data_IF_447724383514
#
_entry.id   IF_447724383514
#
_cell.length_a   1.000
_cell.length_b   1.000
_cell.length_c   1.000
_cell.angle_alpha   90.00
_cell.angle_beta   90.00
_cell.angle_gamma   90.00
#
_symmetry.space_group_name_H-M   'P 1'
#
loop_
_entity.id
_entity.type
_entity.pdbx_description
1 polymer ?
#
# COMPACT_ATOMS: atom_id res chain seq x y z
N UNK A 1 -5.00 50.23 -29.58
CA UNK A 1 -6.09 49.52 -29.56
C UNK A 1 -5.25 47.89 -29.59
N UNK A 2 -5.54 47.52 -28.55
CA UNK A 2 -5.13 46.02 -28.48
C UNK A 2 -6.19 45.65 -29.57
N UNK A 3 -5.25 44.65 -30.49
CA UNK A 3 -6.07 44.19 -31.52
C UNK A 3 -6.68 42.80 -31.03
N UNK A 4 -8.07 42.73 -31.31
CA UNK A 4 -8.55 41.88 -31.08
C UNK A 4 -8.85 40.79 -30.96
N UNK A 5 -7.88 40.49 -32.48
CA UNK A 5 -7.84 39.03 -32.82
C UNK A 5 -6.79 38.04 -32.31
N UNK A 6 -5.99 39.06 -31.41
CA UNK A 6 -4.76 38.44 -31.01
C UNK A 6 -4.75 37.84 -29.57
N UNK A 7 -6.04 38.26 -28.68
CA UNK A 7 -7.04 38.04 -27.54
C UNK A 7 -7.53 36.67 -27.95
N UNK A 8 -8.46 36.72 -28.94
CA UNK A 8 -8.97 35.59 -28.95
C UNK A 8 -8.14 34.06 -29.72
N UNK A 9 -7.24 34.52 -30.25
CA UNK A 9 -5.80 33.43 -30.25
C UNK A 9 -5.47 32.94 -28.70
N UNK A 10 -5.21 33.77 -27.68
CA UNK A 10 -4.71 33.45 -26.40
C UNK A 10 -6.00 32.79 -25.56
N UNK A 11 -6.81 33.19 -26.00
CA UNK A 11 -8.16 32.26 -25.42
C UNK A 11 -8.63 30.76 -25.65
N UNK A 12 -8.34 30.74 -27.46
CA UNK A 12 -8.35 29.56 -27.71
C UNK A 12 -6.94 28.39 -27.23
N UNK A 13 -5.84 28.77 -27.10
CA UNK A 13 -4.69 27.99 -26.35
C UNK A 13 -4.86 27.95 -24.82
N UNK A 14 -5.54 29.18 -24.42
CA UNK A 14 -5.55 28.90 -22.61
C UNK A 14 -6.91 27.77 -22.26
N UNK A 15 -7.84 27.48 -23.23
CA UNK A 15 -9.29 26.48 -23.37
C UNK A 15 -8.82 24.99 -23.46
N UNK A 16 -7.52 25.04 -24.41
CA UNK A 16 -6.80 23.96 -25.18
C UNK A 16 -6.40 23.78 -23.80
N UNK A 17 -5.44 24.36 -22.94
CA UNK A 17 -5.08 23.63 -22.06
C UNK A 17 -5.27 23.30 -20.66
N UNK A 18 -6.80 23.46 -20.26
CA UNK A 18 -7.28 23.38 -19.40
C UNK A 18 -7.94 22.63 -19.74
N UNK A 19 -8.06 21.82 -20.88
CA UNK A 19 -8.50 20.66 -20.66
C UNK A 19 -7.71 19.32 -20.87
N UNK A 20 -6.78 19.38 -20.79
CA UNK A 20 -5.65 18.51 -20.40
C UNK A 20 -5.43 18.39 -19.21
N UNK A 21 -5.38 19.08 -18.30
CA UNK A 21 -5.16 18.68 -16.90
C UNK A 21 -6.59 17.72 -16.13
N UNK A 22 -7.59 17.47 -16.58
CA UNK A 22 -9.07 17.15 -16.19
C UNK A 22 -9.31 15.63 -16.16
N UNK A 23 -8.68 15.05 -16.90
CA UNK A 23 -8.69 13.66 -17.09
C UNK A 23 -7.76 13.08 -16.79
N UNK A 24 -7.52 12.46 -15.81
CA UNK A 24 -6.59 11.40 -15.30
C UNK A 24 -7.67 10.77 -13.66
N UNK A 25 -8.45 10.59 -13.80
CA UNK A 25 -9.72 9.85 -12.72
C UNK A 25 -8.27 8.06 -12.90
N UNK A 26 -7.59 7.94 -11.60
CA UNK A 26 -6.94 6.86 -11.42
C UNK A 26 -8.03 5.70 -10.97
N UNK A 27 -8.34 5.23 -11.98
CA UNK A 27 -9.60 3.95 -11.80
C UNK A 27 -8.90 2.97 -11.50
N UNK A 28 -9.51 2.22 -10.16
CA UNK A 28 -8.63 1.05 -9.54
C UNK A 28 -7.74 1.60 -8.93
N UNK A 29 -7.41 1.45 -7.53
CA UNK A 29 -6.19 0.76 -6.69
C UNK A 29 -7.12 -0.54 -6.49
N UNK A 30 -6.22 -1.57 -6.73
CA UNK A 30 -6.40 -2.75 -6.76
C UNK A 30 -5.36 -3.13 -5.61
N UNK A 31 -6.14 -3.73 -4.78
CA UNK A 31 -5.61 -4.08 -3.80
C UNK A 31 -4.14 -4.72 -3.90
N UNK A 32 -3.22 -4.43 -3.76
CA UNK A 32 -1.88 -5.20 -4.34
C UNK A 32 -1.38 -5.84 -2.84
N UNK A 33 -2.39 -5.65 -1.94
CA UNK A 33 -1.75 -5.97 -0.64
C UNK A 33 -2.46 -7.99 -0.46
N UNK A 34 -2.93 -8.47 -1.62
CA UNK A 34 -3.65 -9.62 -1.50
C UNK A 34 -3.95 -10.27 -2.89
N UNK A 35 -2.68 -10.57 -3.54
CA UNK A 35 -2.97 -11.35 -4.85
C UNK A 35 -2.73 -13.04 -4.19
N UNK A 36 -3.94 -13.01 -3.35
CA UNK A 36 -4.21 -14.86 -3.67
C UNK A 36 -5.02 -15.25 -4.67
N UNK A 37 -4.61 -16.93 -5.39
CA UNK A 37 -5.19 -16.95 -6.31
C UNK A 37 -6.97 -17.58 -5.97
N UNK A 38 -7.43 -16.50 -5.33
CA UNK A 38 -9.08 -16.55 -4.96
C UNK A 38 -9.78 -15.28 -4.91
N UNK A 39 -8.61 -13.98 -5.67
CA UNK A 39 -9.52 -12.79 -5.65
C UNK A 39 -10.39 -13.11 -7.00
N UNK A 40 -11.64 -13.86 -6.63
CA UNK A 40 -12.34 -14.04 -7.25
C UNK A 40 -13.42 -12.98 -7.04
N UNK A 41 -13.63 -11.73 -8.06
CA UNK A 41 -14.46 -10.75 -7.64
C UNK A 41 -16.44 -10.97 -7.23
N UNK A 42 -16.11 -12.55 -6.96
CA UNK A 42 -17.73 -13.28 -6.59
C UNK A 42 -17.89 -12.83 -5.24
N UNK A 43 -17.45 -12.01 -5.06
CA UNK A 43 -18.37 -11.70 -3.43
C UNK A 43 -17.94 -9.95 -3.14
N UNK A 44 -19.07 -9.39 -2.29
CA UNK A 44 -18.64 -8.13 -2.08
C UNK A 44 -17.48 -8.26 -0.74
N UNK A 45 -16.25 -7.13 -0.84
CA UNK A 45 -15.28 -7.11 -0.11
C UNK A 45 -15.68 -7.13 1.62
N UNK A 46 -15.21 -7.64 2.53
CA UNK A 46 -15.13 -7.63 3.46
C UNK A 46 -14.56 -6.16 3.96
N UNK A 47 -15.66 -5.42 4.40
CA UNK A 47 -14.85 -3.85 5.09
C UNK A 47 -15.27 -4.35 6.74
N UNK A 48 -15.16 -5.02 7.49
CA UNK A 48 -14.65 -5.10 8.54
C UNK A 48 -13.61 -5.24 9.30
N UNK A 49 -13.27 -3.84 10.00
CA UNK A 49 -11.88 -3.89 10.49
C UNK A 49 -11.24 -4.40 11.22
N UNK A 50 -10.29 -5.10 11.09
CA UNK A 50 -9.51 -5.85 12.17
C UNK A 50 -9.51 -4.99 13.55
N UNK A 51 -9.11 -3.72 13.42
CA UNK A 51 -8.70 -2.91 14.47
C UNK A 51 -8.92 -1.77 13.94
N UNK A 52 -9.66 -0.78 14.79
CA UNK A 52 -9.42 0.66 14.76
C UNK A 52 -8.59 1.42 15.29
N UNK A 53 -7.71 0.93 16.27
CA UNK A 53 -6.15 2.04 16.95
C UNK A 53 -5.51 2.53 15.94
N UNK A 54 -5.03 3.67 16.00
CA UNK A 54 -3.98 4.19 15.63
C UNK A 54 -2.73 3.18 15.33
N UNK A 55 -1.73 2.74 13.87
CA UNK A 55 -0.72 2.31 13.65
C UNK A 55 0.53 3.10 13.93
N UNK A 56 1.31 2.49 14.84
CA UNK A 56 2.25 2.86 15.66
C UNK A 56 3.89 1.89 14.48
N UNK A 57 4.29 3.24 13.80
CA UNK A 57 5.17 3.12 13.26
C UNK A 57 6.15 2.23 13.49
N UNK A 58 6.77 1.45 13.66
CA UNK A 58 8.22 0.77 14.10
C UNK A 58 9.53 0.96 13.27
N UNK A 59 9.17 0.41 11.91
CA UNK A 59 10.46 0.43 11.61
C UNK A 59 10.23 0.63 9.53
N UNK A 60 11.33 1.30 8.62
CA UNK A 60 10.84 1.53 7.58
C UNK A 60 12.34 0.97 6.66
N UNK A 61 11.76 0.63 5.46
CA UNK A 61 13.20 0.02 4.47
C UNK A 61 12.68 0.62 2.86
N UNK A 62 13.29 -0.15 2.17
CA UNK A 62 13.09 0.40 0.96
C UNK A 62 11.80 -1.00 0.55
N UNK A 63 10.93 -0.33 0.04
CA UNK A 63 9.75 -1.82 -0.10
C UNK A 63 9.05 -2.20 1.32
N UNK A 64 9.17 -1.26 1.40
CA UNK A 64 8.22 -1.89 3.13
C UNK A 64 8.13 -0.88 4.43
N UNK A 65 7.27 -0.86 5.12
CA UNK A 65 6.29 -0.32 6.41
C UNK A 65 6.44 -1.35 7.64
N UNK A 66 6.69 -1.38 9.13
CA UNK A 66 6.42 -2.06 9.92
C UNK A 66 5.87 -1.42 10.92
N UNK A 67 4.13 -1.27 10.98
CA UNK A 67 3.87 -0.88 12.24
C UNK A 67 3.13 -2.03 13.23
N UNK A 68 2.99 -1.51 14.60
CA UNK A 68 2.24 -2.27 15.35
C UNK A 68 1.13 -1.88 16.11
N UNK A 69 0.21 -2.15 15.90
CA UNK A 69 -1.72 -2.45 15.42
C UNK A 69 -1.90 -2.81 17.02
N UNK A 70 -3.12 -2.33 17.56
CA UNK A 70 -4.05 -3.05 18.69
C UNK A 70 -3.50 -2.51 19.92
N UNK A 71 -3.79 -2.83 21.33
CA UNK A 71 -3.55 -2.35 22.68
C UNK A 71 -3.16 -3.38 23.53
N UNK A 72 -2.48 -3.29 24.59
CA UNK A 72 -2.00 -4.63 25.75
C UNK A 72 -2.00 -6.05 25.34
N UNK A 73 -2.66 -7.32 25.11
CA UNK A 73 -2.25 -8.51 25.01
C UNK A 73 -2.95 -8.44 23.46
N UNK A 74 -3.57 -7.71 23.05
CA UNK A 74 -4.13 -8.10 21.52
C UNK A 74 -3.50 -6.94 20.45
N UNK A 75 -2.10 -6.78 20.53
CA UNK A 75 -1.02 -5.98 19.97
C UNK A 75 -0.85 -7.16 18.49
N UNK A 76 -0.87 -6.64 17.18
CA UNK A 76 -0.21 -7.51 15.95
C UNK A 76 0.64 -6.81 15.74
N UNK A 77 1.68 -7.21 14.80
CA UNK A 77 2.41 -6.32 13.47
C UNK A 77 1.99 -6.41 12.68
N UNK A 78 1.68 -5.21 11.64
CA UNK A 78 1.42 -4.86 11.19
C UNK A 78 1.99 -4.71 9.76
N UNK A 79 2.47 -5.36 8.37
CA UNK A 79 3.40 -4.84 8.24
C UNK A 79 3.08 -4.53 6.45
N UNK A 80 3.80 -3.83 6.08
CA UNK A 80 2.86 -3.51 4.40
C UNK A 80 4.12 -3.40 3.30
N UNK A 81 4.79 -4.59 2.51
CA UNK A 81 5.60 -4.61 1.24
C UNK A 81 5.29 -4.67 0.50
N UNK A 82 6.02 -3.46 -0.54
CA UNK A 82 5.38 -3.38 -2.12
C UNK A 82 6.47 -3.46 -2.74
N UNK A 83 6.44 -4.00 -4.34
CA UNK A 83 7.61 -3.84 -5.29
C UNK A 83 7.14 -4.54 -6.30
N UNK A 84 8.13 -4.60 -7.47
CA UNK A 84 7.69 -5.49 -8.74
C UNK A 84 8.14 -6.68 -9.14
N UNK A 85 8.97 -7.47 -8.53
CA UNK A 85 9.22 -8.78 -7.65
C UNK A 85 9.18 -9.48 -6.89
N UNK A 86 8.98 -10.67 -6.56
CA UNK A 86 9.11 -11.43 -5.68
C UNK A 86 9.72 -11.54 -4.38
N UNK A 87 11.02 -11.07 -4.73
CA UNK A 87 11.95 -10.82 -4.17
C UNK A 87 12.22 -9.58 -3.32
N UNK A 88 11.97 -8.39 -4.02
CA UNK A 88 11.31 -7.03 -3.36
C UNK A 88 10.49 -7.45 -2.23
N UNK A 89 9.68 -8.26 -2.22
CA UNK A 89 8.88 -8.26 -1.17
C UNK A 89 9.06 -9.18 0.04
N UNK A 90 10.02 -10.32 -0.45
CA UNK A 90 10.66 -11.33 0.56
C UNK A 90 11.56 -10.67 1.57
N UNK A 91 12.40 -9.98 0.96
CA UNK A 91 13.34 -9.20 1.38
C UNK A 91 13.34 -8.35 2.50
N UNK A 92 12.21 -7.12 1.99
CA UNK A 92 11.61 -6.12 2.63
C UNK A 92 10.76 -6.80 4.11
N UNK A 93 10.23 -8.06 3.98
CA UNK A 93 9.67 -8.55 4.50
C UNK A 93 10.51 -9.29 5.93
N UNK A 94 11.95 -10.19 5.29
CA UNK A 94 12.22 -10.78 5.97
C UNK A 94 13.15 -9.54 7.11
N UNK A 95 13.72 -8.71 6.50
CA UNK A 95 15.00 -7.19 6.75
C UNK A 95 13.42 -7.02 8.05
N UNK A 96 12.12 -5.91 7.99
CA UNK A 96 11.46 -5.90 8.82
C UNK A 96 11.04 -7.03 10.02
N UNK A 97 11.21 -7.56 9.78
CA UNK A 97 10.66 -8.89 10.87
C UNK A 97 11.55 -9.57 11.47
N UNK A 98 13.01 -9.72 11.35
CA UNK A 98 14.25 -10.14 11.30
C UNK A 98 14.19 -10.60 12.76
N UNK A 99 14.26 -9.56 13.79
CA UNK A 99 14.11 -10.40 15.38
C UNK A 99 12.39 -10.68 16.13
N UNK A 100 11.44 -10.38 15.33
CA UNK A 100 10.10 -11.81 15.25
C UNK A 100 10.46 -12.93 14.78
N UNK A 101 11.32 -13.08 13.67
CA UNK A 101 11.67 -14.31 13.24
C UNK A 101 12.71 -15.39 13.82
N UNK A 102 13.78 -14.51 14.46
CA UNK A 102 14.84 -14.78 14.94
C UNK A 102 13.98 -15.85 16.45
N UNK A 103 13.05 -14.78 17.06
CA UNK A 103 12.34 -15.65 18.72
C UNK A 103 11.24 -16.59 18.36
N UNK A 104 10.79 -16.40 16.95
CA UNK A 104 9.44 -17.17 16.76
C UNK A 104 9.98 -18.83 16.23
N UNK A 105 10.80 -18.85 15.27
CA UNK A 105 11.67 -19.85 14.17
C UNK A 105 11.84 -20.69 15.39
N UNK A 106 12.81 -20.59 16.47
CA UNK A 106 13.40 -21.77 16.72
C UNK A 106 12.42 -22.54 17.79
N UNK A 107 11.70 -22.03 18.40
CA UNK A 107 10.43 -22.32 19.30
C UNK A 107 9.54 -22.76 18.55
N UNK A 108 9.18 -22.58 17.37
CA UNK A 108 8.06 -23.41 16.77
C UNK A 108 8.95 -24.48 15.95
N UNK A 109 9.87 -24.75 15.99
CA UNK A 109 10.76 -25.95 15.23
C UNK A 109 11.02 -26.59 16.32
N UNK A 110 11.34 -26.22 17.38
CA UNK A 110 11.27 -27.47 18.83
C UNK A 110 10.08 -28.01 19.49
N UNK A 111 8.81 -27.54 18.82
CA UNK A 111 7.67 -28.01 19.26
C UNK A 111 7.07 -28.79 18.26
N UNK A 112 7.64 -28.88 17.19
CA UNK A 112 7.53 -29.95 16.12
C UNK A 112 8.23 -31.28 16.66
N UNK A 113 8.91 -31.16 16.96
CA UNK A 113 10.45 -31.98 17.33
C UNK A 113 10.09 -32.63 19.07
N UNK A 114 9.28 -32.45 19.02
CA UNK A 114 8.01 -32.77 20.66
C UNK A 114 6.80 -33.88 20.62
#
# INVERSE_FOLDING_TARGET
MLNQNRIYYFLIELFLIIQISSSHKINGIKNIGAFCANDTSRGNPNLNSIDISQPRLINKVENGTLYQVGSGEDQIWLIHVYGNTGYDFGYAYGTLLRDQIQKVLPRAWAHFEQ
#
